data_IF_126267337139
#
_entry.id   IF_126267337139
#
_cell.length_a   1.000
_cell.length_b   1.000
_cell.length_c   1.000
_cell.angle_alpha   90.00
_cell.angle_beta   90.00
_cell.angle_gamma   90.00
#
_symmetry.space_group_name_H-M   'P 1'
#
loop_
_entity.id
_entity.type
_entity.pdbx_description
1 polymer ?
#
# COMPACT_ATOMS: atom_id res chain seq x y z
N UNK A 1 9.91 -12.13 -5.05
CA UNK A 1 9.27 -12.30 -6.87
C UNK A 1 10.71 -13.29 -7.70
N UNK A 2 10.47 -14.55 -8.27
CA UNK A 2 11.86 -14.88 -9.05
C UNK A 2 10.95 -14.43 -10.89
N UNK A 3 11.97 -13.60 -11.36
CA UNK A 3 11.58 -14.14 -13.30
C UNK A 3 12.75 -14.86 -13.53
N UNK A 4 11.89 -15.66 -14.00
CA UNK A 4 12.84 -17.10 -14.92
C UNK A 4 12.48 -16.95 -16.45
N UNK A 5 13.40 -17.32 -17.35
CA UNK A 5 12.92 -17.34 -18.62
C UNK A 5 12.72 -19.01 -19.61
N UNK A 6 13.24 -19.88 -18.04
CA UNK A 6 13.02 -21.46 -18.25
C UNK A 6 12.27 -22.33 -17.69
N UNK A 7 10.78 -21.58 -17.53
CA UNK A 7 10.10 -22.45 -16.50
C UNK A 7 8.99 -23.26 -17.33
N UNK A 8 9.06 -24.93 -17.12
CA UNK A 8 8.24 -25.12 -18.23
C UNK A 8 6.26 -25.01 -18.33
N UNK A 9 6.23 -23.81 -17.03
CA UNK A 9 5.10 -23.10 -17.29
C UNK A 9 4.66 -21.98 -18.28
N UNK A 10 5.86 -21.16 -19.16
CA UNK A 10 6.02 -20.73 -19.90
C UNK A 10 6.74 -20.63 -20.72
N UNK A 11 6.51 -21.32 -21.90
CA UNK A 11 7.42 -22.02 -23.01
C UNK A 11 7.84 -20.80 -24.08
N UNK A 12 9.43 -20.87 -23.86
CA UNK A 12 9.45 -19.28 -24.26
C UNK A 12 9.26 -17.76 -23.64
N UNK A 13 8.88 -17.61 -22.94
CA UNK A 13 8.58 -16.75 -21.97
C UNK A 13 9.38 -16.47 -20.58
N UNK A 14 9.25 -15.14 -19.79
CA UNK A 14 9.75 -14.99 -18.32
C UNK A 14 8.27 -15.29 -17.60
N UNK A 15 8.85 -16.66 -16.56
CA UNK A 15 7.80 -16.11 -15.51
C UNK A 15 8.25 -15.56 -14.63
N UNK A 16 7.64 -14.79 -13.65
CA UNK A 16 7.25 -13.59 -13.04
C UNK A 16 6.57 -14.95 -11.52
N UNK A 17 7.04 -14.73 -10.93
CA UNK A 17 6.68 -15.67 -9.60
C UNK A 17 6.06 -15.01 -8.32
N UNK A 18 5.26 -15.11 -7.96
CA UNK A 18 4.43 -14.26 -6.67
C UNK A 18 4.15 -15.78 -5.61
N UNK A 19 3.67 -15.63 -4.44
CA UNK A 19 3.03 -16.68 -3.22
C UNK A 19 2.89 -16.28 -2.34
N UNK A 20 2.12 -16.50 -1.52
CA UNK A 20 1.52 -15.92 -0.08
C UNK A 20 1.52 -17.87 0.41
N UNK A 21 1.96 -17.53 2.39
CA UNK A 21 1.61 -19.02 3.23
C UNK A 21 0.29 -18.74 3.64
N UNK A 22 -0.51 -19.26 3.77
CA UNK A 22 -1.73 -19.50 4.34
C UNK A 22 -2.48 -20.93 4.76
N UNK A 23 -2.24 -20.57 6.60
CA UNK A 23 -3.23 -21.63 7.17
C UNK A 23 -2.74 -23.11 6.57
N UNK A 24 -1.01 -22.98 6.28
CA UNK A 24 -0.17 -24.66 6.30
C UNK A 24 -0.12 -24.64 4.73
N UNK A 25 -0.47 -24.12 4.01
CA UNK A 25 -0.05 -24.11 2.60
C UNK A 25 0.21 -23.01 1.63
N UNK A 26 1.38 -23.06 1.29
CA UNK A 26 1.60 -22.05 0.18
C UNK A 26 1.10 -22.40 -1.24
N UNK A 27 0.47 -20.67 -1.34
CA UNK A 27 -0.35 -20.88 -3.01
C UNK A 27 1.02 -19.64 -4.02
N UNK A 28 1.23 -20.48 -4.85
CA UNK A 28 2.65 -19.65 -5.66
C UNK A 28 1.61 -19.77 -7.03
N UNK A 29 1.52 -18.02 -6.69
CA UNK A 29 1.00 -17.67 -8.66
C UNK A 29 2.34 -17.27 -9.64
N UNK A 30 1.72 -17.11 -10.84
CA UNK A 30 2.51 -17.00 -11.42
C UNK A 30 2.32 -16.12 -12.69
N UNK A 31 3.32 -15.65 -13.30
CA UNK A 31 3.14 -14.60 -14.68
C UNK A 31 3.63 -14.61 -15.65
N UNK A 32 3.00 -15.11 -17.19
CA UNK A 32 4.22 -15.48 -18.11
C UNK A 32 4.33 -13.59 -18.50
N UNK A 33 5.27 -13.00 -19.33
CA UNK A 33 5.73 -12.09 -19.83
C UNK A 33 6.68 -12.32 -20.92
N UNK A 34 6.65 -11.82 -21.77
CA UNK A 34 6.99 -12.14 -23.17
C UNK A 34 8.30 -11.31 -22.99
N UNK A 35 9.52 -12.04 -23.67
CA UNK A 35 11.12 -11.97 -23.33
C UNK A 35 11.25 -10.33 -23.42
N UNK A 36 10.21 -9.91 -25.40
CA UNK A 36 10.89 -8.41 -25.45
C UNK A 36 10.23 -7.52 -24.51
N UNK A 37 9.53 -7.53 -23.35
CA UNK A 37 9.07 -6.47 -22.42
C UNK A 37 9.88 -6.21 -21.70
N UNK A 38 11.12 -7.63 -21.26
CA UNK A 38 11.94 -7.22 -20.22
C UNK A 38 12.83 -6.29 -19.98
N UNK A 39 13.20 -5.60 -21.39
CA UNK A 39 14.35 -4.46 -21.07
C UNK A 39 13.95 -3.27 -21.09
N UNK A 40 12.28 -2.94 -20.32
CA UNK A 40 12.20 -1.76 -19.81
C UNK A 40 11.26 -2.19 -18.56
N UNK A 41 10.87 -0.89 -17.93
CA UNK A 41 10.42 -1.40 -16.34
C UNK A 41 9.36 -1.96 -16.22
N UNK A 42 9.02 -2.44 -15.74
CA UNK A 42 8.02 -2.90 -15.55
C UNK A 42 7.22 -3.21 -14.05
N UNK A 43 5.97 -2.81 -13.76
CA UNK A 43 5.27 -2.48 -12.86
C UNK A 43 4.40 -4.29 -12.24
N UNK A 44 4.74 -4.48 -10.98
CA UNK A 44 4.67 -5.88 -10.42
C UNK A 44 3.96 -5.47 -9.31
N UNK A 45 2.57 -6.06 -8.71
CA UNK A 45 1.98 -6.04 -7.90
C UNK A 45 1.14 -7.27 -7.25
N UNK A 46 1.17 -7.65 -6.05
CA UNK A 46 0.42 -8.86 -5.89
C UNK A 46 -0.71 -8.41 -4.18
N UNK A 47 -1.69 -8.54 -4.57
CA UNK A 47 -2.80 -8.37 -3.80
C UNK A 47 -3.41 -9.85 -2.80
N UNK A 48 -3.30 -9.72 -1.44
CA UNK A 48 -4.30 -10.48 -0.75
C UNK A 48 -5.26 -10.03 0.45
N UNK A 49 -6.35 -10.22 0.25
CA UNK A 49 -7.83 -10.25 0.67
C UNK A 49 -8.33 -11.03 1.94
N UNK A 50 -7.70 -11.67 1.99
CA UNK A 50 -7.62 -12.42 3.02
C UNK A 50 -8.65 -14.24 2.61
N UNK A 51 -9.37 -13.93 0.84
CA UNK A 51 -9.64 -14.80 0.15
C UNK A 51 -9.53 -15.06 -0.85
N UNK A 52 -8.55 -14.25 -1.48
CA UNK A 52 -8.36 -14.68 -2.75
C UNK A 52 -6.39 -13.93 -3.24
N UNK A 53 -6.03 -14.40 -3.72
CA UNK A 53 -4.70 -14.18 -4.18
C UNK A 53 -4.35 -13.41 -5.72
N UNK A 54 -4.54 -11.89 -6.02
CA UNK A 54 -4.48 -11.81 -7.33
C UNK A 54 -2.60 -10.56 -7.63
N UNK A 55 -2.33 -11.51 -8.72
CA UNK A 55 -1.12 -10.75 -9.56
C UNK A 55 -1.58 -10.04 -10.64
N UNK A 56 -1.16 -8.86 -10.63
CA UNK A 56 -0.93 -7.67 -11.55
C UNK A 56 0.59 -7.45 -12.34
N UNK A 57 0.07 -7.36 -13.52
CA UNK A 57 1.68 -7.05 -14.73
C UNK A 57 1.05 -5.49 -15.23
N UNK A 58 1.92 -4.46 -14.74
CA UNK A 58 1.17 -3.02 -15.30
C UNK A 58 0.45 -3.03 -15.33
N UNK A 59 -0.20 -2.72 -13.95
CA UNK A 59 -1.80 -3.16 -13.06
C UNK A 59 -2.69 -3.39 -13.73
N UNK A 60 -2.76 -4.56 -14.89
CA UNK A 60 -3.54 -4.82 -15.58
C UNK A 60 -3.78 -6.63 -14.75
N UNK A 61 -4.95 -7.29 -14.32
CA UNK A 61 -5.13 -8.76 -13.62
C UNK A 61 -4.33 -9.66 -14.53
N UNK A 62 -3.15 -10.25 -14.16
CA UNK A 62 -2.96 -11.68 -14.80
C UNK A 62 -3.45 -12.75 -14.14
N UNK A 63 -3.15 -13.11 -13.28
CA UNK A 63 -4.32 -14.24 -12.12
C UNK A 63 -5.03 -13.90 -10.80
N UNK A 64 -5.97 -14.35 -10.86
CA UNK A 64 -6.85 -14.44 -9.53
C UNK A 64 -7.48 -16.04 -9.06
N UNK A 65 -7.10 -16.09 -7.30
CA UNK A 65 -6.96 -17.53 -7.22
C UNK A 65 -7.75 -17.54 -6.03
N UNK A 66 -8.55 -18.51 -5.55
CA UNK A 66 -9.24 -18.34 -4.24
C UNK A 66 -8.80 -19.03 -3.35
N UNK A 67 -7.80 -18.50 -2.75
CA UNK A 67 -7.51 -18.89 -1.38
C UNK A 67 -7.45 -18.06 0.23
N UNK A 68 -8.28 -18.85 0.51
CA UNK A 68 -8.83 -18.29 1.94
C UNK A 68 -8.04 -18.40 3.27
N UNK A 69 -8.01 -17.79 4.24
CA UNK A 69 -7.19 -18.00 5.29
C UNK A 69 -6.34 -16.62 5.57
N UNK A 70 -5.31 -17.18 6.85
CA UNK A 70 -4.86 -16.11 7.68
C UNK A 70 -3.37 -16.21 7.10
N UNK A 71 -2.90 -14.98 6.37
CA UNK A 71 -1.13 -15.33 6.44
C UNK A 71 -0.58 -15.74 7.67
N UNK A 72 0.55 -16.65 7.59
CA UNK A 72 1.69 -17.22 7.92
C UNK A 72 2.96 -16.24 8.48
N UNK A 73 3.30 -15.92 9.54
CA UNK A 73 4.28 -15.09 9.46
C UNK A 73 5.55 -15.94 9.55
N UNK A 74 6.56 -15.46 8.91
CA UNK A 74 8.13 -16.07 9.05
C UNK A 74 8.41 -15.48 10.02
N UNK A 75 9.44 -15.97 10.80
CA UNK A 75 10.91 -15.17 11.69
C UNK A 75 11.69 -14.78 10.81
N UNK A 76 11.79 -15.09 9.49
CA UNK A 76 12.97 -14.90 8.47
C UNK A 76 13.07 -13.19 8.05
N UNK A 77 14.20 -12.88 7.61
CA UNK A 77 14.22 -11.47 7.36
C UNK A 77 13.10 -11.03 6.13
N UNK A 78 12.48 -10.28 6.11
CA UNK A 78 12.28 -9.28 4.54
C UNK A 78 13.03 -9.22 3.83
N UNK A 79 13.41 -10.06 2.46
CA UNK A 79 14.12 -9.82 1.51
C UNK A 79 13.96 -9.63 -0.03
N UNK A 80 14.51 -8.49 -0.45
CA UNK A 80 13.90 -8.08 -1.42
C UNK A 80 15.15 -8.15 -2.82
N UNK A 81 15.24 -8.45 -4.02
CA UNK A 81 15.96 -8.70 -4.83
C UNK A 81 16.83 -9.96 -4.40
N UNK A 82 16.49 -11.21 -3.71
CA UNK A 82 16.80 -12.38 -3.28
C UNK A 82 16.01 -13.36 -2.04
N UNK A 83 16.23 -14.39 -2.74
CA UNK A 83 15.38 -15.19 -1.23
C UNK A 83 16.33 -15.87 -0.43
N UNK A 84 16.04 -16.71 0.62
CA UNK A 84 16.58 -16.90 1.72
C UNK A 84 17.54 -18.00 1.37
N UNK A 85 17.68 -18.55 0.08
CA UNK A 85 18.79 -18.99 -0.53
C UNK A 85 19.45 -18.21 -1.92
N UNK A 86 20.40 -17.15 -1.42
CA UNK A 86 20.91 -16.30 -2.25
C UNK A 86 21.40 -16.94 -3.55
N UNK A 87 22.50 -17.89 -3.29
CA UNK A 87 22.68 -18.69 -4.42
C UNK A 87 21.90 -19.40 -5.85
N UNK A 88 20.71 -19.42 -5.48
CA UNK A 88 19.59 -19.89 -6.21
C UNK A 88 18.58 -19.02 -6.93
N UNK A 89 18.48 -17.70 -5.84
CA UNK A 89 17.18 -16.83 -5.99
C UNK A 89 17.45 -15.31 -6.02
N UNK A 90 18.72 -15.44 -6.32
CA UNK A 90 19.23 -13.69 -6.29
C UNK A 90 18.90 -13.43 -7.85
N UNK A 91 18.07 -12.07 -7.56
CA UNK A 91 17.59 -11.60 -8.54
C UNK A 91 18.46 -10.69 -9.46
N UNK A 92 18.46 -10.83 -10.76
CA UNK A 92 19.32 -10.30 -11.81
C UNK A 92 19.00 -8.62 -12.65
N UNK A 93 19.06 -7.63 -11.76
CA UNK A 93 18.27 -6.32 -12.37
C UNK A 93 18.18 -5.30 -11.36
N UNK A 94 17.59 -3.93 -11.85
CA UNK A 94 17.42 -3.26 -11.33
C UNK A 94 15.32 -2.90 -10.41
N UNK A 95 15.69 -2.78 -9.31
CA UNK A 95 14.29 -2.72 -8.69
C UNK A 95 13.86 -1.32 -8.05
N UNK A 96 13.24 -0.57 -8.46
CA UNK A 96 12.94 0.70 -7.93
C UNK A 96 11.57 0.64 -7.24
N UNK A 97 10.83 1.88 -6.24
CA UNK A 97 9.56 2.04 -6.03
C UNK A 97 8.88 0.96 -5.23
N UNK A 98 9.83 0.30 -4.22
CA UNK A 98 9.36 -0.96 -3.45
C UNK A 98 8.51 -0.40 -2.70
N UNK A 99 6.79 -0.99 -2.08
CA UNK A 99 5.80 -0.53 -1.64
C UNK A 99 5.33 -2.00 -0.52
N UNK A 100 5.08 -1.80 0.34
CA UNK A 100 4.54 -2.69 1.17
C UNK A 100 2.89 -2.15 2.22
N UNK A 101 2.05 -2.39 2.12
CA UNK A 101 0.55 -2.53 2.50
C UNK A 101 0.05 -3.25 3.46
N UNK A 102 -0.29 -2.97 4.62
CA UNK A 102 -1.46 -3.87 5.53
C UNK A 102 -2.83 -4.12 4.74
N UNK A 103 -3.26 -3.76 3.48
CA UNK A 103 -4.55 -3.74 3.52
C UNK A 103 -4.00 -3.99 1.61
N UNK A 104 -5.26 -5.13 0.94
CA UNK A 104 -5.26 -4.85 -0.68
C UNK A 104 -5.46 -4.11 -0.70
N UNK A 105 -4.81 -3.29 -1.75
CA UNK A 105 -5.05 -2.38 -2.59
C UNK A 105 -6.36 -2.80 -3.71
N UNK A 106 -6.73 -1.64 -4.25
CA UNK A 106 -7.97 -1.72 -5.23
C UNK A 106 -7.54 -2.18 -7.16
N UNK A 107 -7.80 -2.35 -8.23
CA UNK A 107 -7.00 -2.22 -9.15
C UNK A 107 -6.89 -0.82 -9.81
N UNK A 108 -8.23 -0.05 -9.20
CA UNK A 108 -8.17 1.74 -9.33
C UNK A 108 -6.91 2.00 -8.44
N UNK A 109 -6.32 1.56 -7.15
CA UNK A 109 -5.04 2.51 -6.98
C UNK A 109 -3.98 1.99 -7.15
N UNK A 110 -4.21 0.58 -7.54
CA UNK A 110 -2.65 0.02 -7.98
C UNK A 110 -2.82 0.78 -9.49
N UNK A 111 -3.65 0.77 -10.33
CA UNK A 111 -3.60 2.12 -11.52
C UNK A 111 -3.02 3.44 -11.43
N UNK A 112 -2.95 3.90 -10.42
CA UNK A 112 -3.05 5.19 -10.11
C UNK A 112 -1.65 5.63 -9.84
N UNK A 113 -0.91 3.96 -8.75
CA UNK A 113 0.03 4.04 -8.34
C UNK A 113 1.48 3.59 -9.90
N UNK A 114 0.73 2.85 -10.74
CA UNK A 114 1.39 2.50 -12.36
C UNK A 114 1.57 3.94 -13.23
N UNK A 115 0.53 4.60 -13.04
CA UNK A 115 1.16 5.65 -13.51
C UNK A 115 1.59 7.24 -13.17
N UNK A 116 1.78 7.12 -11.91
CA UNK A 116 2.91 7.87 -11.16
C UNK A 116 4.23 7.09 -10.91
N UNK A 117 4.31 6.05 -11.35
CA UNK A 117 5.71 5.60 -11.24
C UNK A 117 5.81 5.47 -12.67
N UNK A 118 5.14 5.44 -13.88
CA UNK A 118 5.38 5.26 -15.09
C UNK A 118 6.37 6.47 -15.56
N UNK A 119 7.94 6.46 -15.41
CA UNK A 119 8.59 7.68 -15.91
C UNK A 119 8.66 7.48 -17.13
N UNK A 120 8.29 8.39 -18.31
CA UNK A 120 8.26 8.15 -19.34
C UNK A 120 10.03 8.34 -19.40
N UNK A 121 10.50 6.97 -20.60
CA UNK A 121 11.60 7.62 -21.31
C UNK A 121 12.08 8.50 -21.59
N UNK A 122 13.38 9.50 -21.73
CA UNK A 122 13.85 10.44 -21.20
C UNK A 122 13.27 11.49 -22.31
N UNK A 123 12.25 12.09 -21.22
CA UNK A 123 11.52 13.63 -21.89
C UNK A 123 11.73 14.34 -20.93
N UNK A 124 12.54 15.76 -20.70
CA UNK A 124 11.83 16.48 -19.59
C UNK A 124 10.60 16.93 -19.44
N UNK A 125 9.73 15.89 -18.48
CA UNK A 125 8.45 16.57 -18.41
C UNK A 125 8.48 16.61 -16.80
N UNK A 126 8.52 17.79 -16.20
CA UNK A 126 8.22 18.53 -15.07
C UNK A 126 6.87 17.77 -14.82
N UNK A 127 6.66 17.09 -14.19
CA UNK A 127 5.13 16.83 -13.19
C UNK A 127 5.06 17.90 -12.08
N UNK A 128 5.22 19.39 -12.20
CA UNK A 128 4.06 19.79 -11.30
C UNK A 128 2.89 19.16 -10.39
N UNK A 129 3.28 18.44 -9.30
CA UNK A 129 2.24 18.51 -8.87
C UNK A 129 2.35 19.41 -7.67
N UNK A 130 1.41 20.42 -8.20
CA UNK A 130 0.61 21.43 -7.15
C UNK A 130 -0.32 21.18 -6.64
N UNK A 131 -0.82 20.66 -5.61
CA UNK A 131 -2.13 20.18 -5.33
C UNK A 131 -3.03 19.20 -5.83
N UNK A 132 -3.40 18.11 -5.38
CA UNK A 132 -4.10 17.91 -4.03
C UNK A 132 -4.09 16.36 -3.43
N UNK A 133 -3.31 16.32 -2.54
CA UNK A 133 -3.20 14.98 -1.63
C UNK A 133 -3.00 16.02 -0.14
N UNK A 134 -4.12 17.07 0.13
CA UNK A 134 -4.35 17.10 1.45
C UNK A 134 -5.30 16.08 1.56
N UNK A 135 -5.17 14.99 2.14
CA UNK A 135 -5.77 14.32 3.04
C UNK A 135 -6.05 14.83 4.17
N UNK A 136 -7.16 15.69 4.52
CA UNK A 136 -7.91 16.57 5.76
C UNK A 136 -7.69 15.31 6.51
N UNK A 137 -6.99 14.75 7.72
CA UNK A 137 -6.87 13.46 8.47
C UNK A 137 -8.40 14.67 9.24
N UNK A 138 -9.46 14.11 9.21
CA UNK A 138 -10.82 14.34 9.98
C UNK A 138 -10.50 13.27 11.64
N UNK A 139 -9.48 14.42 12.41
CA UNK A 139 -9.69 13.82 13.63
C UNK A 139 -10.91 14.49 14.26
N UNK A 140 -12.29 12.99 14.08
CA UNK A 140 -13.22 13.40 14.95
C UNK A 140 -13.10 14.51 16.21
N UNK A 141 -13.24 15.17 16.10
CA UNK A 141 -13.10 16.57 17.13
C UNK A 141 -14.47 16.05 18.29
N UNK A 142 -13.88 15.29 19.28
CA UNK A 142 -14.55 15.39 20.62
C UNK A 142 -14.78 16.81 20.59
N UNK A 143 -15.73 17.18 20.58
CA UNK A 143 -16.38 18.86 20.87
C UNK A 143 -16.85 18.43 22.13
N UNK A 144 -15.99 18.88 23.32
CA UNK A 144 -16.52 19.20 24.62
C UNK A 144 -16.29 20.62 24.99
N UNK A 145 -16.74 21.55 24.84
CA UNK A 145 -17.16 22.76 24.82
C UNK A 145 -16.08 23.60 26.11
N UNK A 146 -15.26 24.72 25.71
CA UNK A 146 -14.84 25.36 26.55
C UNK A 146 -15.72 26.86 26.77
N UNK A 147 -16.72 26.71 27.66
CA UNK A 147 -17.38 28.12 28.44
C UNK A 147 -16.21 29.16 28.98
N UNK A 148 -16.32 30.32 28.19
CA UNK A 148 -15.59 31.36 28.56
C UNK A 148 -16.58 32.40 29.20
N UNK A 149 -16.81 33.06 30.70
CA UNK A 149 -16.86 34.57 31.21
C UNK A 149 -18.41 34.24 31.71
N UNK A 150 -18.13 34.20 32.91
CA UNK A 150 -19.34 35.45 33.72
C UNK A 150 -18.93 36.52 34.01
N UNK A 151 -18.61 37.78 33.68
CA UNK A 151 -18.68 39.13 34.80
C UNK A 151 -19.79 39.27 35.76
N UNK A 152 -20.14 38.73 36.59
CA UNK A 152 -20.75 39.14 37.73
C UNK A 152 -20.78 40.79 37.99
N UNK A 153 -21.68 41.56 37.08
CA UNK A 153 -22.10 42.87 36.97
C UNK A 153 -22.71 42.73 38.43
N UNK A 154 -23.06 43.75 39.52
CA UNK A 154 -23.69 44.08 40.22
C UNK A 154 -25.40 44.33 40.54
N UNK A 155 -26.29 44.09 41.08
CA UNK A 155 -26.99 44.91 41.12
C UNK A 155 -27.18 45.77 41.96
N UNK A 156 -27.47 47.38 42.69
CA UNK A 156 -27.96 48.31 43.04
C UNK A 156 -28.42 48.14 44.04
N UNK A 157 -28.14 49.14 45.48
CA UNK A 157 -28.81 49.32 46.18
C UNK A 157 -30.36 49.08 46.72
N UNK A 158 -30.27 48.63 48.76
CA UNK A 158 -31.35 49.31 49.15
C UNK A 158 -31.34 48.92 50.56
N UNK A 159 -30.84 49.60 51.34
CA UNK A 159 -30.76 50.26 52.31
C UNK A 159 -31.96 49.10 53.44
N UNK A 160 -31.37 49.12 54.97
CA UNK A 160 -31.83 48.82 56.10
C UNK A 160 -30.88 48.88 57.01
N UNK A 161 -31.37 49.50 58.39
CA UNK A 161 -30.45 50.28 59.36
C UNK A 161 -30.57 49.34 60.94
N UNK A 162 -29.96 49.75 61.91
CA UNK A 162 -29.47 48.93 62.96
C UNK A 162 -29.54 48.98 64.00
N UNK A 163 -29.24 48.20 65.09
CA UNK A 163 -28.34 48.43 66.78
C UNK A 163 -27.91 46.99 67.09
N UNK A 164 -26.30 46.96 67.46
CA UNK A 164 -26.42 47.53 68.61
C UNK A 164 -26.76 47.17 70.18
N UNK A 165 -26.08 47.04 70.98
CA UNK A 165 -24.72 46.47 71.72
C UNK A 165 -24.56 45.22 72.00
#
# INVERSE_FOLDING_TARGET
MRMDNNSSQCPGQYTVNGGVNVAGARRGDFACIDGTALTDWRFLAMTYDGTSTRFYVDAVLVVEDIFSGTIEHSSMDLLIGSGPNVSTTAFTGTIDDVHLYSDALTESELSALYTATAVPGPALAVIFMLGIVAVLRNRRQSAFSPSPRQPRLRPSCARFRPAVP
#
